data_IF_833655125421
#
_entry.id   IF_833655125421
#
_cell.length_a   1.000
_cell.length_b   1.000
_cell.length_c   1.000
_cell.angle_alpha   90.00
_cell.angle_beta   90.00
_cell.angle_gamma   90.00
#
_symmetry.space_group_name_H-M   'P 1'
#
loop_
_entity.id
_entity.type
_entity.pdbx_description
1 polymer ?
#
# COMPACT_ATOMS: atom_id res chain seq x y z
N UNK A 1 29.22 30.30 37.99
CA UNK A 1 29.09 29.56 36.89
C UNK A 1 29.00 31.11 35.95
N UNK A 2 30.35 31.59 35.68
CA UNK A 2 30.74 32.86 35.12
C UNK A 2 30.04 33.19 33.99
N UNK A 3 29.39 34.29 33.56
CA UNK A 3 28.36 34.46 32.33
C UNK A 3 29.68 34.09 31.04
N UNK A 4 30.80 34.02 31.13
CA UNK A 4 31.84 33.52 30.03
C UNK A 4 31.87 32.04 29.62
N UNK A 5 31.43 30.96 30.81
CA UNK A 5 31.43 29.80 30.44
C UNK A 5 30.31 29.53 29.41
N UNK A 6 28.68 30.23 29.79
CA UNK A 6 27.64 29.76 29.39
C UNK A 6 27.72 30.41 27.67
N UNK A 7 28.68 31.44 27.47
CA UNK A 7 28.50 31.42 25.66
C UNK A 7 29.62 31.20 25.38
N UNK A 8 30.76 30.52 25.63
CA UNK A 8 31.07 29.67 25.11
C UNK A 8 30.88 28.30 24.98
N UNK A 9 29.75 27.61 25.67
CA UNK A 9 28.93 26.19 25.31
C UNK A 9 28.28 26.70 24.17
N UNK A 10 27.27 27.88 23.86
CA UNK A 10 26.42 28.27 23.18
C UNK A 10 26.97 28.86 21.65
N UNK A 11 28.30 28.84 21.56
CA UNK A 11 29.05 28.55 20.59
C UNK A 11 29.31 27.73 20.41
N UNK A 12 30.28 26.77 21.06
CA UNK A 12 30.47 25.66 20.30
C UNK A 12 29.63 24.53 20.27
N UNK A 13 28.27 24.65 20.70
CA UNK A 13 27.24 23.94 20.20
C UNK A 13 26.60 24.43 19.16
N UNK A 14 26.63 25.41 18.81
CA UNK A 14 26.29 26.35 17.45
C UNK A 14 27.06 26.07 16.46
N UNK A 15 27.97 25.74 16.58
CA UNK A 15 29.66 25.63 15.48
C UNK A 15 29.12 23.98 15.17
N UNK A 16 28.96 23.06 16.65
CA UNK A 16 28.55 21.57 16.07
C UNK A 16 27.71 21.12 15.34
N UNK A 17 26.31 21.77 15.51
CA UNK A 17 25.63 22.16 15.04
C UNK A 17 25.56 22.31 13.63
N UNK A 18 25.96 23.49 13.08
CA UNK A 18 26.24 24.01 11.94
C UNK A 18 27.07 22.95 11.03
N UNK A 19 27.57 21.99 11.49
CA UNK A 19 28.98 21.24 10.94
C UNK A 19 28.09 20.01 10.54
N UNK A 20 26.99 19.51 11.62
CA UNK A 20 26.11 18.31 10.74
C UNK A 20 25.30 18.38 10.26
N UNK A 21 24.86 19.58 10.01
CA UNK A 21 23.51 19.93 9.13
C UNK A 21 24.19 20.49 7.67
N UNK A 22 25.41 21.20 7.54
CA UNK A 22 26.54 21.50 6.17
C UNK A 22 25.89 22.69 5.80
N UNK A 23 25.40 23.86 6.91
CA UNK A 23 25.06 25.03 6.62
C UNK A 23 26.18 25.48 7.02
N UNK A 24 26.39 26.74 5.96
CA UNK A 24 27.69 28.11 6.32
C UNK A 24 27.01 28.95 7.58
N UNK A 25 28.08 28.77 8.49
CA UNK A 25 28.02 29.90 9.72
C UNK A 25 27.50 31.62 9.02
N UNK A 26 26.77 31.38 7.68
CA UNK A 26 26.59 33.07 7.74
C UNK A 26 25.06 33.17 8.32
N UNK A 27 24.12 31.95 8.72
CA UNK A 27 22.69 32.41 9.15
C UNK A 27 23.41 33.31 10.52
N UNK A 28 24.72 33.50 10.81
CA UNK A 28 24.21 34.85 12.76
C UNK A 28 24.57 36.18 12.14
N UNK A 29 23.34 37.05 11.23
CA UNK A 29 23.06 38.21 11.67
C UNK A 29 21.62 38.80 12.12
N UNK A 30 21.54 39.58 13.17
CA UNK A 30 20.71 40.52 13.65
C UNK A 30 19.72 40.13 15.04
N UNK A 31 20.46 40.35 16.13
CA UNK A 31 19.55 40.07 17.25
C UNK A 31 18.27 41.18 17.46
N UNK A 32 18.04 42.31 16.57
CA UNK A 32 17.52 44.00 16.79
C UNK A 32 16.29 43.64 16.68
N UNK A 33 15.67 42.86 16.63
CA UNK A 33 14.00 42.55 16.11
C UNK A 33 12.90 42.20 16.93
N UNK A 34 13.15 41.42 17.67
CA UNK A 34 11.78 40.31 18.58
C UNK A 34 12.75 41.08 20.20
N UNK A 35 11.34 42.04 20.47
CA UNK A 35 11.36 42.61 21.69
C UNK A 35 9.98 41.34 22.62
N UNK A 36 10.77 41.12 23.84
CA UNK A 36 10.17 39.78 24.44
C UNK A 36 9.86 38.46 24.39
N UNK A 37 10.29 37.64 24.65
CA UNK A 37 10.38 36.08 24.80
C UNK A 37 11.21 34.90 24.92
N UNK A 38 12.70 35.18 25.06
CA UNK A 38 13.60 34.67 25.06
C UNK A 38 13.73 33.09 25.92
N UNK A 39 12.35 32.43 27.01
CA UNK A 39 12.20 31.01 27.42
C UNK A 39 11.49 30.52 26.51
N UNK A 40 10.68 31.10 26.02
CA UNK A 40 9.72 30.12 25.10
C UNK A 40 9.93 29.88 23.78
N UNK A 41 11.14 30.39 22.86
CA UNK A 41 11.31 29.92 22.12
C UNK A 41 12.37 29.06 22.11
N UNK A 42 13.74 29.49 22.88
CA UNK A 42 14.63 28.66 23.82
C UNK A 42 14.00 27.39 23.67
N UNK A 43 12.90 27.00 24.76
CA UNK A 43 12.22 25.95 25.10
C UNK A 43 11.73 25.14 23.76
N UNK A 44 11.14 25.66 22.88
CA UNK A 44 10.56 25.39 21.82
C UNK A 44 11.25 24.71 20.91
N UNK A 45 12.89 25.11 20.89
CA UNK A 45 13.99 24.80 20.33
C UNK A 45 14.42 23.18 20.82
N UNK A 46 13.98 23.77 22.34
CA UNK A 46 14.64 22.21 23.27
C UNK A 46 13.98 21.09 23.25
N UNK A 47 12.75 21.36 23.16
CA UNK A 47 11.50 19.96 22.65
C UNK A 47 11.18 19.72 21.19
N UNK A 48 11.30 20.16 20.50
CA UNK A 48 11.11 20.15 19.10
C UNK A 48 12.41 19.36 18.24
N UNK A 49 13.75 19.66 18.57
CA UNK A 49 15.18 18.94 17.89
C UNK A 49 15.39 17.95 19.43
N UNK A 50 14.85 17.79 20.82
CA UNK A 50 14.96 16.92 21.20
C UNK A 50 14.07 15.53 20.92
N UNK A 51 13.35 16.14 21.11
CA UNK A 51 12.12 15.31 20.42
C UNK A 51 12.31 14.02 18.91
N UNK A 52 12.66 15.10 18.20
CA UNK A 52 13.19 14.77 16.95
C UNK A 52 14.56 13.51 17.32
N UNK A 53 15.71 14.07 18.08
CA UNK A 53 16.24 13.05 18.64
C UNK A 53 16.08 11.80 19.15
N UNK A 54 15.13 11.93 19.98
CA UNK A 54 14.69 10.64 20.85
C UNK A 54 14.20 9.88 19.65
N UNK A 55 13.37 10.56 18.99
CA UNK A 55 12.16 9.79 17.66
C UNK A 55 13.78 9.17 16.78
N UNK A 56 14.18 9.71 16.53
CA UNK A 56 15.44 9.31 15.50
C UNK A 56 16.52 7.78 16.69
N UNK A 57 16.30 7.92 17.70
CA UNK A 57 17.45 7.05 18.53
C UNK A 57 16.64 6.36 18.48
N UNK A 58 14.87 6.19 18.79
CA UNK A 58 14.34 4.88 18.84
C UNK A 58 13.66 4.64 17.81
N UNK A 59 13.98 5.14 16.22
CA UNK A 59 13.99 4.25 15.08
C UNK A 59 14.82 3.49 14.52
N UNK A 60 16.12 4.02 15.37
CA UNK A 60 17.19 2.73 14.50
C UNK A 60 17.40 2.32 15.92
N UNK A 61 17.23 2.17 17.09
CA UNK A 61 17.25 0.81 18.11
C UNK A 61 15.79 -0.30 17.84
N UNK A 62 14.84 0.50 17.30
CA UNK A 62 13.64 -0.41 16.97
C UNK A 62 14.41 -1.13 15.90
N UNK A 63 15.05 -0.95 14.90
CA UNK A 63 15.23 -1.40 13.34
C UNK A 63 16.25 -2.66 13.86
N UNK A 64 17.16 -2.17 14.68
CA UNK A 64 18.26 -3.28 15.08
C UNK A 64 17.27 -4.65 15.78
N UNK A 65 16.72 -4.01 16.53
CA UNK A 65 16.30 -5.00 17.75
C UNK A 65 15.46 -5.64 16.69
N UNK A 66 14.47 -5.53 15.81
CA UNK A 66 13.44 -5.92 14.88
C UNK A 66 14.42 -6.69 13.50
N UNK A 67 15.95 -6.74 13.51
CA UNK A 67 16.72 -7.27 12.72
C UNK A 67 17.27 -8.28 13.58
N UNK A 68 17.57 -7.98 15.24
CA UNK A 68 18.04 -9.16 15.69
C UNK A 68 17.01 -10.12 16.13
N UNK A 69 16.05 -9.79 16.56
CA UNK A 69 14.53 -10.83 16.59
C UNK A 69 14.60 -11.51 15.76
N UNK A 70 14.41 -11.02 14.18
CA UNK A 70 14.26 -11.53 12.81
C UNK A 70 14.95 -12.80 12.82
N UNK A 71 16.85 -11.87 12.84
CA UNK A 71 17.46 -13.27 12.71
C UNK A 71 17.41 -14.30 13.96
N UNK A 72 17.03 -13.77 15.78
CA UNK A 72 17.20 -15.10 16.27
C UNK A 72 16.02 -16.01 15.67
N UNK A 73 14.84 -15.73 15.43
CA UNK A 73 13.55 -16.51 15.20
C UNK A 73 14.03 -17.47 13.64
N UNK A 74 14.35 -16.87 12.75
CA UNK A 74 15.20 -17.34 11.91
C UNK A 74 16.04 -18.98 12.13
N UNK A 75 17.02 -18.75 12.79
CA UNK A 75 17.82 -19.40 13.55
C UNK A 75 17.29 -20.67 14.71
N UNK A 76 16.35 -20.31 15.12
CA UNK A 76 15.19 -21.04 15.52
C UNK A 76 14.52 -22.21 14.84
N UNK A 77 13.93 -21.53 14.27
CA UNK A 77 13.35 -22.22 12.74
C UNK A 77 13.77 -23.10 12.12
N UNK A 78 15.05 -22.50 12.04
CA UNK A 78 15.87 -23.51 11.46
C UNK A 78 16.73 -24.50 12.01
N UNK A 79 16.77 -24.57 13.57
CA UNK A 79 17.54 -25.64 14.28
C UNK A 79 15.97 -26.45 14.40
N UNK A 80 15.33 -26.31 14.36
CA UNK A 80 13.69 -26.51 15.08
C UNK A 80 12.52 -27.64 14.14
N UNK A 81 12.52 -26.90 12.36
CA UNK A 81 12.11 -27.51 11.25
C UNK A 81 12.40 -29.04 11.10
N UNK A 82 11.49 -30.02 11.19
CA UNK A 82 11.59 -31.25 11.04
C UNK A 82 12.05 -31.41 9.18
N UNK A 83 13.33 -31.80 9.10
CA UNK A 83 14.01 -32.51 8.09
C UNK A 83 12.85 -32.84 7.13
N UNK A 84 13.16 -32.32 5.36
CA UNK A 84 12.18 -32.97 4.58
C UNK A 84 12.02 -34.39 4.97
N UNK A 85 12.74 -35.57 5.00
CA UNK A 85 12.56 -36.83 5.69
C UNK A 85 11.71 -36.54 6.43
N UNK A 86 11.73 -36.39 8.00
CA UNK A 86 10.86 -36.16 8.91
C UNK A 86 9.79 -36.13 8.46
N UNK A 87 9.26 -34.78 7.73
CA UNK A 87 8.13 -34.12 6.87
C UNK A 87 7.60 -35.32 6.57
N UNK A 88 8.15 -36.46 5.74
CA UNK A 88 7.36 -37.58 5.27
C UNK A 88 6.37 -38.49 5.87
N UNK A 89 7.83 -38.78 6.74
CA UNK A 89 7.44 -40.03 7.77
C UNK A 89 6.41 -39.36 8.59
N UNK A 90 6.41 -38.05 9.19
CA UNK A 90 5.13 -37.78 9.86
C UNK A 90 3.63 -37.41 8.71
N UNK A 91 4.09 -37.44 7.57
CA UNK A 91 2.61 -37.28 6.65
C UNK A 91 1.82 -38.59 6.65
N UNK A 92 3.08 -39.56 6.12
CA UNK A 92 2.20 -41.17 6.19
C UNK A 92 1.92 -41.90 7.49
N UNK A 93 2.88 -41.22 9.09
CA UNK A 93 2.51 -41.62 9.97
C UNK A 93 1.01 -41.00 9.91
N UNK A 94 0.42 -39.58 9.75
CA UNK A 94 -0.57 -38.84 10.05
C UNK A 94 -1.56 -39.97 8.56
N UNK A 95 -1.79 -39.91 7.57
CA UNK A 95 -2.42 -40.86 7.42
C UNK A 95 -2.97 -41.89 7.31
N UNK A 96 -1.75 -42.86 8.20
CA UNK A 96 -1.74 -44.32 8.52
C UNK A 96 -2.50 -44.22 9.82
N UNK A 97 -2.53 -42.63 10.69
CA UNK A 97 -3.48 -42.66 11.51
C UNK A 97 -4.86 -42.14 11.51
N UNK A 98 -5.04 -41.44 10.16
CA UNK A 98 -6.32 -41.12 9.90
C UNK A 98 -7.37 -42.68 8.73
N UNK A 99 -6.48 -43.00 8.61
CA UNK A 99 -7.09 -44.43 7.96
C UNK A 99 -7.20 -45.48 8.88
N UNK A 100 -7.27 -45.43 10.03
CA UNK A 100 -7.09 -46.25 11.48
C UNK A 100 -8.43 -45.83 12.68
N UNK A 101 -8.38 -44.46 12.26
CA UNK A 101 -9.56 -43.52 13.12
C UNK A 101 -10.97 -43.22 12.85
N UNK A 102 -11.52 -44.21 11.81
CA UNK A 102 -12.82 -44.20 12.57
C UNK A 102 -13.53 -44.63 13.28
N UNK A 103 -13.26 -44.35 14.96
CA UNK A 103 -14.08 -44.54 16.22
C UNK A 103 -14.64 -43.50 16.21
N UNK A 104 -16.00 -43.22 16.59
CA UNK A 104 -16.65 -41.93 17.13
C UNK A 104 -16.21 -41.33 18.76
N UNK A 105 -15.34 -40.61 18.80
CA UNK A 105 -14.98 -39.86 19.85
C UNK A 105 -16.24 -39.30 20.45
N UNK A 106 -16.88 -40.33 21.68
CA UNK A 106 -17.77 -40.42 22.11
C UNK A 106 -17.38 -38.93 23.12
N UNK A 107 -17.59 -37.71 23.05
CA UNK A 107 -17.03 -37.06 24.18
C UNK A 107 -17.79 -36.73 25.17
N UNK A 108 -17.46 -37.90 26.10
CA UNK A 108 -18.45 -37.71 27.60
C UNK A 108 -18.11 -36.47 28.25
N UNK A 109 -18.67 -35.13 27.84
CA UNK A 109 -18.98 -33.85 28.51
C UNK A 109 -19.32 -33.95 30.29
N UNK A 110 -17.97 -34.41 31.12
CA UNK A 110 -18.19 -33.92 32.28
C UNK A 110 -19.05 -33.15 32.79
N UNK A 111 -20.26 -33.12 33.80
CA UNK A 111 -20.80 -31.63 34.35
C UNK A 111 -20.42 -30.57 34.77
N UNK A 112 -19.05 -30.51 34.84
CA UNK A 112 -18.42 -29.34 35.44
C UNK A 112 -17.65 -28.45 33.98
N UNK A 113 -17.88 -28.93 32.36
CA UNK A 113 -17.51 -28.49 32.34
C UNK A 113 -18.07 -27.06 30.88
N UNK A 114 -19.40 -27.34 30.95
CA UNK A 114 -20.40 -26.66 30.65
C UNK A 114 -20.05 -25.28 30.34
N UNK A 115 -20.02 -24.67 31.78
CA UNK A 115 -20.07 -23.00 31.62
C UNK A 115 -18.31 -22.15 31.32
N UNK A 116 -17.67 -23.34 30.85
CA UNK A 116 -16.02 -22.52 30.40
C UNK A 116 -16.51 -22.68 28.34
N UNK A 117 -17.18 -24.13 28.34
CA UNK A 117 -17.27 -24.02 26.76
C UNK A 117 -18.73 -23.30 26.10
N UNK A 118 -19.61 -23.01 27.22
CA UNK A 118 -20.37 -21.71 26.24
C UNK A 118 -19.69 -20.36 26.58
N UNK A 119 -18.71 -20.15 27.26
CA UNK A 119 -18.25 -18.84 27.90
C UNK A 119 -17.57 -18.56 26.61
N UNK A 120 -16.65 -19.65 26.37
CA UNK A 120 -15.53 -19.65 25.11
C UNK A 120 -16.19 -19.24 23.74
N UNK A 121 -17.28 -20.22 23.25
CA UNK A 121 -18.08 -19.80 22.02
C UNK A 121 -18.74 -18.60 22.11
N UNK A 122 -19.45 -18.36 22.89
CA UNK A 122 -20.22 -16.90 22.91
C UNK A 122 -19.07 -15.71 23.26
N UNK A 123 -17.71 -15.90 23.46
CA UNK A 123 -17.15 -15.23 23.07
C UNK A 123 -16.44 -14.99 21.51
N UNK A 124 -16.41 -15.60 21.14
CA UNK A 124 -16.08 -16.17 19.97
C UNK A 124 -16.94 -15.43 18.63
N UNK A 125 -18.34 -15.73 19.23
CA UNK A 125 -19.29 -15.61 18.29
C UNK A 125 -19.55 -13.69 18.37
N UNK A 126 -19.70 -13.28 19.90
CA UNK A 126 -19.48 -12.05 19.67
C UNK A 126 -18.49 -10.83 19.00
N UNK A 127 -17.18 -11.68 18.95
CA UNK A 127 -16.36 -10.87 18.10
C UNK A 127 -16.97 -11.14 16.59
N UNK A 128 -16.97 -12.32 16.42
CA UNK A 128 -17.48 -12.50 14.82
C UNK A 128 -18.92 -11.68 14.54
N UNK A 129 -19.72 -11.22 15.36
CA UNK A 129 -21.38 -10.70 15.19
C UNK A 129 -20.43 -8.58 15.47
N UNK A 130 -19.31 -8.91 16.65
CA UNK A 130 -19.21 -6.92 16.52
C UNK A 130 -18.59 -6.93 15.34
N UNK A 131 -17.60 -7.73 14.40
CA UNK A 131 -17.15 -7.81 13.40
C UNK A 131 -17.41 -7.16 12.33
N UNK A 132 -18.57 -7.90 11.60
CA UNK A 132 -19.94 -7.88 10.93
C UNK A 132 -20.53 -6.25 11.48
N UNK A 133 -20.64 -6.08 12.77
CA UNK A 133 -21.70 -4.79 12.94
C UNK A 133 -20.86 -3.49 12.22
N UNK A 134 -19.38 -3.41 12.30
CA UNK A 134 -18.45 -2.73 12.10
C UNK A 134 -18.52 -2.12 10.51
N UNK A 135 -19.26 -3.34 10.17
CA UNK A 135 -19.18 -2.91 8.46
C UNK A 135 -20.38 -1.86 8.37
N UNK A 136 -20.94 -2.88 9.06
CA UNK A 136 -22.52 -1.98 8.63
C UNK A 136 -22.86 -0.25 9.25
N UNK A 137 -22.14 0.45 10.18
CA UNK A 137 -22.01 1.60 10.48
C UNK A 137 -21.57 2.73 9.12
N UNK A 138 -22.82 3.43 8.97
CA UNK A 138 -22.40 4.54 8.03
C UNK A 138 -21.59 6.01 8.68
N UNK A 139 -20.52 5.97 7.61
CA UNK A 139 -19.47 6.76 8.54
C UNK A 139 -20.28 8.18 8.48
N UNK A 140 -20.12 9.03 9.44
CA UNK A 140 -20.26 10.56 9.36
C UNK A 140 -19.68 11.60 8.25
N UNK A 141 -20.27 11.35 7.12
CA UNK A 141 -19.94 12.27 6.02
C UNK A 141 -19.77 13.73 6.76
N UNK A 142 -18.95 14.13 6.74
CA UNK A 142 -18.99 15.54 7.17
C UNK A 142 -19.11 16.32 6.40
N UNK A 143 -20.36 17.05 5.96
CA UNK A 143 -21.16 17.70 5.39
C UNK A 143 -21.14 19.23 6.08
N UNK A 144 -20.37 19.86 5.20
CA UNK A 144 -20.60 21.32 4.88
C UNK A 144 -20.99 22.64 6.20
N UNK A 145 -19.58 23.67 5.63
CA UNK A 145 -20.27 25.12 6.46
C UNK A 145 -19.24 25.58 6.46
N UNK A 146 -18.27 26.29 5.77
CA UNK A 146 -18.87 27.52 4.99
C UNK A 146 -18.20 28.25 3.37
N UNK A 147 -18.79 28.56 2.34
CA UNK A 147 -18.82 29.86 1.30
C UNK A 147 -17.63 30.44 1.51
N UNK A 148 -16.61 30.15 0.32
CA UNK A 148 -16.41 31.62 -0.22
C UNK A 148 -16.52 31.54 -1.93
N UNK A 149 -17.03 31.59 -2.64
CA UNK A 149 -16.80 32.61 -4.36
C UNK A 149 -16.09 31.57 -5.09
N UNK A 150 -17.23 31.56 -6.19
CA UNK A 150 -17.42 31.94 -7.57
C UNK A 150 -15.91 32.45 -8.54
N UNK A 151 -15.55 31.92 -9.38
CA UNK A 151 -14.94 31.95 -10.55
C UNK A 151 -13.13 31.39 -10.96
N UNK A 152 -12.94 30.82 -11.07
CA UNK A 152 -12.12 29.96 -12.68
C UNK A 152 -11.85 28.21 -12.65
N UNK A 153 -12.15 27.69 -13.61
CA UNK A 153 -11.97 26.69 -14.64
C UNK A 153 -11.97 25.64 -13.73
N UNK A 154 -12.58 24.73 -14.65
CA UNK A 154 -13.45 23.20 -14.42
C UNK A 154 -12.09 22.07 -13.59
N UNK A 155 -11.65 21.88 -12.38
CA UNK A 155 -11.07 20.64 -12.12
C UNK A 155 -12.17 19.76 -11.24
N UNK A 156 -11.82 18.39 -12.41
CA UNK A 156 -12.20 16.74 -11.56
C UNK A 156 -12.24 16.65 -10.24
N UNK A 157 -13.14 16.13 -10.02
CA UNK A 157 -13.59 14.65 -9.51
C UNK A 157 -14.38 13.94 -10.28
N UNK A 158 -14.05 13.41 -11.42
CA UNK A 158 -15.35 12.93 -12.49
C UNK A 158 -15.05 11.52 -12.26
N UNK A 159 -15.46 10.21 -12.28
CA UNK A 159 -15.28 8.84 -12.70
C UNK A 159 -14.80 9.30 -13.96
N UNK A 160 -14.05 8.15 -14.75
CA UNK A 160 -13.85 7.94 -16.14
C UNK A 160 -14.83 7.35 -16.78
N UNK A 161 -15.25 8.32 -17.89
CA UNK A 161 -16.29 7.63 -18.59
C UNK A 161 -16.13 6.42 -19.11
N UNK A 162 -17.18 5.68 -18.94
CA UNK A 162 -16.81 4.10 -19.33
C UNK A 162 -17.53 4.08 -20.97
N UNK A 163 -18.59 4.73 -21.16
CA UNK A 163 -19.22 5.21 -23.07
C UNK A 163 -18.49 6.38 -23.64
N UNK A 164 -18.76 6.77 -24.95
CA UNK A 164 -18.47 7.42 -25.78
C UNK A 164 -17.58 7.28 -26.77
N UNK A 165 -17.08 8.71 -27.21
CA UNK A 165 -16.13 8.69 -28.43
C UNK A 165 -14.72 8.37 -27.55
N UNK A 166 -14.30 7.42 -27.44
CA UNK A 166 -12.69 7.04 -26.76
C UNK A 166 -11.70 7.37 -27.18
N UNK A 167 -12.00 7.79 -28.48
CA UNK A 167 -10.61 8.40 -29.26
C UNK A 167 -10.30 10.12 -28.89
N UNK A 168 -11.77 10.46 -28.46
CA UNK A 168 -11.26 12.23 -27.70
C UNK A 168 -11.24 11.96 -25.94
N UNK A 169 -11.96 10.95 -25.66
CA UNK A 169 -11.53 10.54 -24.53
C UNK A 169 -10.04 10.43 -23.92
N UNK A 170 -9.46 9.67 -24.51
CA UNK A 170 -7.90 9.17 -24.62
C UNK A 170 -6.90 10.42 -24.62
N UNK A 171 -7.59 11.49 -26.24
CA UNK A 171 -6.57 12.09 -26.51
C UNK A 171 -6.73 13.73 -25.46
N UNK A 172 -7.86 13.60 -24.34
CA UNK A 172 -7.77 14.82 -23.50
C UNK A 172 -7.14 14.23 -22.28
N UNK A 173 -6.70 12.86 -22.17
CA UNK A 173 -6.19 12.47 -20.36
C UNK A 173 -4.82 13.42 -20.73
N UNK A 174 -4.63 13.84 -18.86
CA UNK A 174 -3.15 14.11 -19.09
C UNK A 174 -2.12 13.50 -19.58
N UNK A 175 -0.60 14.21 -19.79
CA UNK A 175 0.93 13.72 -20.00
C UNK A 175 1.00 12.15 -19.25
N UNK A 176 1.13 11.09 -19.65
CA UNK A 176 1.20 9.85 -18.70
C UNK A 176 3.09 9.76 -18.31
N UNK A 177 3.12 9.24 -17.11
CA UNK A 177 4.44 8.76 -16.96
C UNK A 177 4.36 7.35 -17.09
N UNK A 178 5.13 6.63 -17.87
CA UNK A 178 5.58 5.02 -17.90
C UNK A 178 6.09 4.31 -16.25
N UNK A 179 7.16 5.72 -15.31
CA UNK A 179 7.82 4.98 -13.99
C UNK A 179 6.12 4.62 -13.08
N UNK A 180 5.33 5.57 -13.20
CA UNK A 180 4.68 5.82 -12.76
C UNK A 180 3.22 4.59 -13.10
N UNK A 181 2.76 4.60 -14.23
CA UNK A 181 1.92 3.61 -14.74
C UNK A 181 2.51 2.03 -14.24
N UNK A 182 3.97 2.01 -14.26
CA UNK A 182 4.16 0.56 -13.70
C UNK A 182 4.49 0.75 -12.38
N UNK A 183 4.67 1.46 -11.41
CA UNK A 183 4.29 1.28 -9.92
C UNK A 183 2.88 1.42 -9.36
N UNK A 184 1.66 1.87 -10.76
CA UNK A 184 0.27 1.29 -10.81
C UNK A 184 -0.04 0.18 -11.23
N UNK A 185 0.79 -0.23 -11.57
CA UNK A 185 0.20 -1.51 -11.45
C UNK A 185 0.65 -2.90 -10.90
N UNK A 186 1.55 -2.56 -10.37
CA UNK A 186 1.66 -3.26 -9.04
C UNK A 186 1.14 -2.77 -7.65
N UNK A 187 0.60 -1.94 -7.41
CA UNK A 187 0.23 -1.39 -6.29
C UNK A 187 -1.62 -1.67 -6.45
N UNK A 188 -2.22 -1.35 -7.72
CA UNK A 188 -4.07 -1.61 -8.00
C UNK A 188 -4.64 -2.75 -8.24
N UNK A 189 -3.46 -3.92 -8.08
CA UNK A 189 -4.22 -5.14 -7.64
C UNK A 189 -4.10 -5.88 -9.30
N UNK A 190 -3.29 -5.24 -10.02
CA UNK A 190 -3.29 -5.71 -11.70
C UNK A 190 -2.33 -7.08 -11.62
N UNK A 191 -1.37 -6.34 -11.04
CA UNK A 191 -0.41 -8.09 -10.93
C UNK A 191 -0.92 -9.69 -10.39
N UNK A 192 -1.25 -9.21 -9.26
CA UNK A 192 -2.49 -10.42 -9.00
C UNK A 192 -3.24 -10.75 -10.03
N UNK A 193 -3.56 -10.69 -11.23
CA UNK A 193 -3.84 -11.44 -12.10
C UNK A 193 -3.65 -11.55 -14.02
N UNK A 194 -2.78 -10.38 -13.62
CA UNK A 194 -1.97 -10.66 -15.12
C UNK A 194 -0.63 -10.56 -15.10
N UNK A 195 -0.12 -11.59 -15.45
CA UNK A 195 1.34 -11.95 -15.95
C UNK A 195 1.93 -10.32 -16.57
N UNK A 196 3.54 -10.31 -16.35
CA UNK A 196 4.20 -9.83 -17.12
C UNK A 196 4.95 -10.46 -18.27
N UNK A 197 4.86 -11.67 -18.43
CA UNK A 197 6.11 -12.85 -19.11
C UNK A 197 5.44 -13.09 -20.37
N UNK A 198 5.55 -13.51 -21.44
CA UNK A 198 5.72 -13.92 -21.99
C UNK A 198 5.21 -15.11 -22.54
N UNK A 199 3.65 -15.80 -22.98
CA UNK A 199 3.07 -17.01 -22.71
C UNK A 199 2.53 -17.10 -21.51
N UNK A 200 2.95 -16.94 -20.31
CA UNK A 200 1.86 -16.58 -18.61
C UNK A 200 0.64 -16.73 -18.79
N UNK A 201 0.38 -17.47 -19.19
CA UNK A 201 -1.37 -17.23 -18.43
C UNK A 201 -1.88 -17.00 -16.97
N UNK A 202 -2.64 -16.17 -17.03
CA UNK A 202 -2.81 -16.42 -14.72
C UNK A 202 -4.85 -16.18 -14.67
N UNK A 203 -5.35 -15.48 -14.44
CA UNK A 203 -6.62 -15.45 -14.40
C UNK A 203 -7.15 -13.97 -15.46
N UNK A 204 -5.99 -13.47 -15.58
CA UNK A 204 -6.32 -12.45 -16.79
C UNK A 204 -5.06 -12.75 -18.05
N UNK A 205 -4.99 -11.93 -18.69
CA UNK A 205 -4.02 -12.37 -20.18
C UNK A 205 -2.56 -11.66 -19.83
N UNK A 206 -1.61 -12.02 -20.11
CA UNK A 206 -0.36 -11.62 -20.19
C UNK A 206 -0.17 -10.09 -20.92
N UNK A 207 0.52 -9.64 -20.16
CA UNK A 207 1.09 -8.18 -20.90
C UNK A 207 2.08 -7.69 -21.48
N UNK A 208 2.88 -8.88 -21.57
CA UNK A 208 3.56 -9.21 -22.64
C UNK A 208 3.34 -8.59 -23.75
N UNK A 209 3.95 -7.76 -24.71
CA UNK A 209 3.53 -7.28 -26.12
C UNK A 209 2.11 -7.01 -26.27
N UNK A 210 1.16 -6.68 -25.37
CA UNK A 210 -0.32 -6.19 -25.31
C UNK A 210 -0.18 -4.77 -25.94
N UNK A 211 0.64 -3.93 -25.91
CA UNK A 211 0.59 -3.28 -26.89
C UNK A 211 -0.11 -3.34 -28.42
N UNK A 212 1.13 -4.04 -29.05
CA UNK A 212 0.60 -4.61 -30.55
C UNK A 212 -0.35 -5.21 -30.21
N UNK A 213 -0.72 -6.11 -29.85
CA UNK A 213 -1.73 -7.14 -29.62
C UNK A 213 -3.46 -6.24 -29.21
N UNK A 214 -3.30 -4.98 -28.64
CA UNK A 214 -4.45 -4.06 -28.65
C UNK A 214 -4.95 -3.93 -30.20
N UNK A 215 -3.62 -3.08 -30.61
CA UNK A 215 -3.97 -2.90 -31.79
C UNK A 215 -5.20 -3.11 -33.17
N UNK A 216 -5.12 -4.91 -32.86
CA UNK A 216 -5.98 -5.61 -33.51
C UNK A 216 -7.20 -6.58 -33.13
N UNK A 217 -7.31 -5.79 -31.57
CA UNK A 217 -8.06 -6.81 -31.01
C UNK A 217 -9.95 -6.34 -31.98
N UNK A 218 -9.98 -4.88 -31.89
CA UNK A 218 -11.28 -4.22 -32.11
C UNK A 218 -11.26 -3.43 -33.39
N UNK A 219 -11.82 -4.43 -34.34
CA UNK A 219 -11.32 -2.87 -35.63
C UNK A 219 -11.56 -1.63 -35.61
N UNK A 220 -11.26 -0.81 -36.11
CA UNK A 220 -11.82 0.35 -36.25
C UNK A 220 -10.55 1.26 -34.86
N UNK A 221 -10.24 0.50 -33.55
CA UNK A 221 -10.33 1.27 -32.58
C UNK A 221 -8.49 0.92 -32.63
N UNK A 222 -7.69 1.77 -31.60
CA UNK A 222 -6.12 2.27 -31.68
C UNK A 222 -6.50 1.27 -30.09
N UNK A 223 -4.90 0.87 -30.00
CA UNK A 223 -4.45 0.08 -29.05
C UNK A 223 -5.36 0.86 -27.68
N UNK A 224 -4.89 2.34 -27.53
CA UNK A 224 -5.21 3.31 -26.64
C UNK A 224 -6.15 2.92 -26.46
N UNK A 225 -7.16 3.67 -27.04
CA UNK A 225 -8.67 3.52 -26.93
C UNK A 225 -8.84 1.95 -26.67
N UNK A 226 -8.36 1.02 -27.15
CA UNK A 226 -8.73 -0.43 -26.69
C UNK A 226 -9.10 -0.77 -25.21
N UNK A 227 -7.22 -0.32 -24.66
CA UNK A 227 -6.82 -0.30 -23.33
C UNK A 227 -7.60 0.28 -22.33
N UNK A 228 -7.75 1.68 -22.56
CA UNK A 228 -8.80 2.56 -21.53
C UNK A 228 -9.89 1.53 -21.63
N UNK A 229 -10.56 1.18 -22.41
CA UNK A 229 -11.99 0.92 -22.48
C UNK A 229 -11.63 -0.99 -21.74
N UNK A 230 -11.08 -1.73 -21.86
CA UNK A 230 -10.43 -2.55 -21.10
C UNK A 230 -10.53 -2.33 -19.85
N UNK A 231 -10.26 -1.52 -19.10
CA UNK A 231 -9.94 -0.81 -17.84
C UNK A 231 -10.86 -0.72 -17.65
N UNK A 232 -11.79 0.51 -18.23
CA UNK A 232 -13.01 1.07 -17.27
C UNK A 232 -14.69 0.25 -17.53
N UNK A 233 -14.58 -0.34 -18.42
CA UNK A 233 -15.32 -1.26 -19.06
C UNK A 233 -14.83 -2.60 -19.18
N UNK A 234 -14.39 -3.85 -18.31
CA UNK A 234 -13.57 -4.94 -18.68
C UNK A 234 -14.05 -6.22 -19.48
N UNK A 235 -15.98 -5.83 -19.07
CA UNK A 235 -16.74 -6.88 -20.27
C UNK A 235 -17.16 -6.35 -21.57
N UNK A 236 -16.68 -5.12 -21.89
CA UNK A 236 -16.90 -4.76 -23.08
C UNK A 236 -16.38 -5.48 -24.27
N UNK A 237 -15.35 -5.99 -24.43
CA UNK A 237 -14.48 -6.70 -24.97
C UNK A 237 -13.57 -8.17 -23.97
N UNK A 238 -14.02 -9.44 -24.02
CA UNK A 238 -13.58 -10.76 -23.35
C UNK A 238 -12.81 -11.48 -24.77
N UNK A 239 -11.51 -11.30 -24.64
CA UNK A 239 -10.19 -12.05 -24.89
C UNK A 239 -11.04 -13.82 -24.86
N UNK A 240 -10.38 -13.87 -26.08
CA UNK A 240 -10.83 -15.59 -26.01
C UNK A 240 -10.41 -16.25 -25.26
N UNK A 241 -11.14 -17.55 -24.54
CA UNK A 241 -10.39 -18.36 -23.58
C UNK A 241 -10.55 -17.78 -22.12
N UNK A 242 -10.64 -16.46 -21.90
CA UNK A 242 -11.26 -15.96 -20.56
C UNK A 242 -12.72 -15.58 -20.06
N UNK A 243 -12.97 -15.64 -18.71
CA UNK A 243 -14.18 -15.54 -18.70
C UNK A 243 -14.77 -13.97 -18.10
N UNK A 244 -15.59 -13.70 -18.78
CA UNK A 244 -16.45 -12.37 -17.92
C UNK A 244 -16.84 -12.19 -16.47
N UNK A 245 -16.34 -10.76 -16.43
CA UNK A 245 -16.84 -10.65 -14.63
C UNK A 245 -15.37 -11.16 -13.27
N UNK A 246 -14.67 -11.32 -14.17
CA UNK A 246 -13.75 -12.16 -13.11
C UNK A 246 -12.50 -10.62 -12.82
N UNK A 247 -12.34 -9.74 -14.16
CA UNK A 247 -11.65 -8.19 -13.68
C UNK A 247 -12.56 -7.17 -12.95
N UNK A 248 -11.40 -6.37 -12.39
CA UNK A 248 -12.76 -5.65 -11.03
C UNK A 248 -13.34 -4.87 -11.88
N UNK A 249 -14.32 -3.91 -11.86
CA UNK A 249 -15.53 -3.58 -12.38
C UNK A 249 -15.53 -1.83 -11.76
N UNK A 250 -15.01 -1.67 -10.97
CA UNK A 250 -14.91 -0.28 -10.71
C UNK A 250 -13.75 0.49 -11.15
N UNK A 251 -12.79 0.23 -11.50
CA UNK A 251 -11.87 1.45 -11.95
C UNK A 251 -11.86 2.28 -12.55
N UNK A 252 -13.42 2.60 -13.25
CA UNK A 252 -13.10 4.06 -13.87
C UNK A 252 -13.95 4.33 -12.41
N UNK A 253 -14.13 4.19 -11.32
CA UNK A 253 -14.55 5.06 -10.39
C UNK A 253 -13.46 4.98 -9.22
N UNK A 254 -12.47 4.36 -9.49
CA UNK A 254 -11.18 4.53 -8.58
C UNK A 254 -9.73 4.63 -8.86
N UNK A 255 -10.16 5.25 -10.21
CA UNK A 255 -8.54 5.49 -11.05
C UNK A 255 -8.81 6.62 -11.77
N UNK A 256 -8.25 7.66 -11.49
CA UNK A 256 -8.18 9.35 -11.80
C UNK A 256 -7.75 9.17 -13.00
N UNK A 257 -8.26 10.20 -13.86
CA UNK A 257 -7.11 10.37 -15.24
C UNK A 257 -5.89 10.39 -15.74
N UNK A 258 -5.13 10.96 -14.93
CA UNK A 258 -3.70 10.87 -14.55
C UNK A 258 -3.39 9.44 -14.20
N UNK A 259 -3.65 8.86 -13.54
CA UNK A 259 -3.30 7.27 -13.30
C UNK A 259 -3.73 6.43 -14.19
N UNK A 260 -4.71 6.64 -15.15
CA UNK A 260 -5.38 6.29 -16.17
C UNK A 260 -4.33 6.78 -17.25
N UNK A 261 -3.79 7.70 -17.56
CA UNK A 261 -2.76 8.24 -18.75
C UNK A 261 -1.19 7.31 -18.28
N UNK A 262 -1.32 7.39 -17.16
CA UNK A 262 0.24 6.81 -16.44
C UNK A 262 0.33 5.39 -16.88
N UNK A 263 -0.73 4.44 -16.88
CA UNK A 263 -1.14 3.06 -17.26
C UNK A 263 -1.16 3.22 -18.28
N UNK A 264 -1.40 3.64 -19.67
CA UNK A 264 -1.72 3.60 -21.00
C UNK A 264 -0.23 4.15 -21.23
N UNK A 265 0.55 4.99 -20.54
CA UNK A 265 1.76 5.35 -21.01
C UNK A 265 2.87 4.44 -20.71
N UNK A 266 2.85 3.84 -19.73
CA UNK A 266 3.67 2.32 -19.27
C UNK A 266 3.71 1.34 -20.56
N UNK A 267 2.33 0.63 -20.46
CA UNK A 267 2.13 -0.21 -21.70
C UNK A 267 2.15 -0.18 -22.72
N UNK A 268 2.26 1.92 -23.76
CA UNK A 268 2.92 1.94 -24.25
C UNK A 268 4.21 1.76 -24.40
N UNK A 269 4.82 2.43 -23.42
CA UNK A 269 6.59 2.73 -23.48
C UNK A 269 6.53 1.35 -23.28
N UNK A 270 6.68 0.33 -23.00
CA UNK A 270 7.29 -1.18 -23.15
C UNK A 270 7.34 -2.12 -24.32
N UNK A 271 6.13 -1.26 -25.49
CA UNK A 271 6.09 -2.11 -26.87
C UNK A 271 7.14 -1.72 -27.17
N UNK A 272 8.43 -0.70 -26.86
CA UNK A 272 9.97 -0.44 -27.67
C UNK A 272 10.52 -1.99 -26.60
N UNK A 273 10.43 -2.14 -25.64
CA UNK A 273 11.54 -3.17 -24.97
C UNK A 273 11.31 -4.22 -25.23
N UNK A 274 9.97 -5.16 -25.64
CA UNK A 274 9.52 -6.20 -26.24
C UNK A 274 9.80 -6.64 -27.36
N UNK A 275 10.70 -7.53 -27.49
CA UNK A 275 10.74 -8.24 -29.20
C UNK A 275 9.88 -8.96 -29.80
#
# INVERSE_FOLDING_TARGET
MTSSMALKWRTLVAAVVAMLIGADAAFAASPAQLGGGSAVFDNLIFVVIGGMLMALLASVAGGVVIAVLASSVSRFFRRNLPTDEEMAELRDELRAVDQRRLRPIRFEIGPNAEPFVFSAIGFVACLIIFSLGLSAMPQPVRGESLSQSETARPTASAALPKEGDFGKITDGLPAGDPERGERLFNTAGCVGCHSQKKGERLVGPSFYNLWNIAQTRVPGMSAREYLYQSIVDPNAYIVEGYQAGLMQQNYAAILSPQQMADLLAWIEARHKDEP
#
